data_IF_510319636287
#
_entry.id   IF_510319636287
#
_cell.length_a   1.000
_cell.length_b   1.000
_cell.length_c   1.000
_cell.angle_alpha   90.00
_cell.angle_beta   90.00
_cell.angle_gamma   90.00
#
_symmetry.space_group_name_H-M   'P 1'
#
loop_
_entity.id
_entity.type
_entity.pdbx_description
1 polymer ?
#
# COMPACT_ATOMS: atom_id res chain seq x y z
N UNK A 1 9.16 20.53 4.79
CA UNK A 1 8.72 19.80 3.22
C UNK A 1 7.32 20.13 2.56
N UNK A 2 7.09 20.86 1.73
CA UNK A 2 6.04 20.80 1.37
C UNK A 2 4.81 19.92 1.22
N UNK A 3 3.71 19.78 1.25
CA UNK A 3 2.80 18.67 1.54
C UNK A 3 2.71 18.44 -0.18
N UNK A 4 2.33 17.05 -0.07
CA UNK A 4 2.02 16.74 -1.59
C UNK A 4 0.64 16.92 -1.72
N UNK A 5 -0.13 16.67 -3.30
CA UNK A 5 -1.76 17.07 -3.66
C UNK A 5 -1.89 15.83 -3.70
N UNK A 6 -3.04 16.13 -2.46
CA UNK A 6 -4.36 14.58 -2.64
C UNK A 6 -5.36 15.02 -3.64
N UNK A 7 -5.97 14.09 -4.12
CA UNK A 7 -7.59 14.37 -4.78
C UNK A 7 -8.11 12.85 -5.34
N UNK A 8 -8.83 13.12 -5.65
CA UNK A 8 -9.76 11.75 -6.11
C UNK A 8 -9.17 11.13 -7.42
N UNK A 9 -9.06 10.19 -8.18
CA UNK A 9 -8.65 9.47 -9.02
C UNK A 9 -9.65 9.83 -9.79
N UNK A 10 -9.45 9.86 -11.16
CA UNK A 10 -10.59 10.31 -12.16
C UNK A 10 -9.99 9.83 -13.31
N UNK A 11 -10.26 8.78 -13.87
CA UNK A 11 -9.82 8.84 -15.49
C UNK A 11 -9.64 9.93 -16.45
N UNK A 12 -10.37 10.76 -16.34
CA UNK A 12 -9.86 11.65 -17.07
C UNK A 12 -8.84 12.62 -16.92
N UNK A 13 -8.21 12.56 -15.60
CA UNK A 13 -6.56 13.28 -15.31
C UNK A 13 -5.59 12.58 -16.30
N UNK A 14 -5.06 13.78 -16.50
CA UNK A 14 -3.37 12.97 -16.93
C UNK A 14 -2.75 12.55 -15.80
N UNK A 15 -2.57 11.56 -16.15
CA UNK A 15 -1.01 10.90 -15.24
C UNK A 15 -0.10 11.79 -14.86
N UNK A 16 0.80 11.93 -14.02
CA UNK A 16 2.11 12.79 -13.41
C UNK A 16 3.28 11.72 -13.19
N UNK A 17 4.69 12.21 -13.33
CA UNK A 17 5.62 11.43 -13.42
C UNK A 17 5.79 10.87 -11.54
N UNK A 18 5.48 11.88 -11.10
CA UNK A 18 5.82 11.40 -9.75
C UNK A 18 4.32 11.29 -8.88
N UNK A 19 3.25 10.57 -9.38
CA UNK A 19 2.45 10.16 -8.40
C UNK A 19 2.16 8.62 -7.95
N UNK A 20 1.11 8.27 -7.40
CA UNK A 20 0.77 7.06 -7.26
C UNK A 20 -0.53 6.87 -6.36
N UNK A 21 -1.27 5.53 -6.31
CA UNK A 21 -2.75 5.29 -5.99
C UNK A 21 -2.70 4.98 -4.20
N UNK A 22 -4.35 5.22 -3.70
CA UNK A 22 -4.33 5.22 -2.33
C UNK A 22 -5.68 4.38 -2.00
N UNK A 23 -5.81 3.40 -1.88
CA UNK A 23 -7.18 2.58 -1.77
C UNK A 23 -8.10 3.54 -0.37
N UNK A 24 -8.98 3.86 -0.73
CA UNK A 24 -9.86 4.95 -0.41
C UNK A 24 -11.09 4.70 0.49
N UNK A 25 -11.85 3.21 0.06
CA UNK A 25 -12.71 2.21 0.16
C UNK A 25 -12.67 0.77 0.68
N UNK A 26 -13.20 0.17 1.76
CA UNK A 26 -13.17 -1.28 2.63
C UNK A 26 -12.34 -1.05 3.47
N UNK A 27 -11.93 -2.08 3.56
CA UNK A 27 -11.12 -2.61 5.43
C UNK A 27 -9.85 -2.68 4.97
N UNK A 28 -9.11 -2.27 3.77
CA UNK A 28 -7.71 -1.61 3.02
C UNK A 28 -7.46 -0.30 2.84
N UNK A 29 -8.79 0.63 3.35
CA UNK A 29 -8.39 1.79 2.98
C UNK A 29 -6.96 2.51 3.83
N UNK A 30 -6.56 3.54 3.15
CA UNK A 30 -5.07 3.99 3.05
C UNK A 30 -4.01 2.91 2.52
N UNK A 31 -4.16 1.95 1.87
CA UNK A 31 -3.28 0.73 1.37
C UNK A 31 -2.67 1.85 0.01
N UNK A 32 -1.44 2.07 0.04
CA UNK A 32 -0.35 2.58 -0.98
C UNK A 32 -0.24 1.21 -2.24
N UNK A 33 -1.16 2.10 -3.37
CA UNK A 33 -1.24 1.05 -4.92
C UNK A 33 0.01 1.40 -6.06
N UNK A 34 0.12 1.12 -6.57
CA UNK A 34 0.92 0.68 -8.18
C UNK A 34 0.23 0.86 -9.10
N UNK A 35 -1.11 0.47 -9.16
CA UNK A 35 -1.80 1.10 -10.29
C UNK A 35 -3.42 1.85 -9.54
N UNK A 36 -3.71 2.38 -10.72
CA UNK A 36 -5.32 2.83 -9.78
C UNK A 36 -6.44 2.34 -9.96
N UNK A 37 -7.12 2.56 -9.34
CA UNK A 37 -8.95 1.96 -9.20
C UNK A 37 -9.76 2.96 -9.01
N UNK A 38 -11.27 2.47 -9.36
CA UNK A 38 -12.25 3.39 -9.08
C UNK A 38 -11.97 3.85 -7.44
N UNK A 39 -12.12 3.52 -6.56
CA UNK A 39 -12.15 3.58 -5.39
C UNK A 39 -10.47 4.39 -4.74
N UNK A 40 -10.25 5.05 -5.19
CA UNK A 40 -8.35 5.50 -5.37
C UNK A 40 -8.74 6.57 -4.82
N UNK A 41 -7.81 7.25 -4.09
CA UNK A 41 -6.73 8.75 -4.11
C UNK A 41 -5.46 8.41 -4.55
N UNK A 42 -5.26 9.77 -5.51
CA UNK A 42 -3.57 10.18 -6.20
C UNK A 42 -3.34 11.28 -5.42
N UNK A 43 -1.96 10.86 -4.63
CA UNK A 43 -0.79 11.50 -4.49
C UNK A 43 -0.08 12.00 -5.28
N UNK A 44 -0.01 13.00 -5.87
CA UNK A 44 0.60 14.01 -6.74
C UNK A 44 1.76 14.40 -5.42
N UNK A 45 3.41 14.25 -5.94
CA UNK A 45 4.27 15.04 -5.47
C UNK A 45 5.29 15.33 -6.41
N UNK A 46 6.16 16.56 -6.11
CA UNK A 46 7.34 17.21 -6.81
C UNK A 46 8.36 16.35 -7.47
N UNK A 47 8.50 15.43 -6.45
CA UNK A 47 10.36 14.47 -6.86
C UNK A 47 9.31 13.27 -6.65
N UNK A 48 11.15 12.28 -6.93
CA UNK A 48 10.83 10.79 -6.43
C UNK A 48 11.05 10.54 -5.12
N UNK A 49 12.22 11.68 -4.20
CA UNK A 49 12.18 11.13 -3.00
C UNK A 49 11.03 11.84 -1.83
N UNK A 50 9.98 12.67 -2.86
CA UNK A 50 8.75 12.93 -1.89
C UNK A 50 7.74 11.78 -2.49
N UNK A 51 7.87 11.46 -3.32
CA UNK A 51 6.93 9.96 -3.81
C UNK A 51 7.51 8.74 -2.61
N UNK A 52 8.29 8.73 -2.66
CA UNK A 52 9.19 7.64 -1.92
C UNK A 52 8.73 7.54 -0.29
N UNK A 53 8.75 8.75 0.45
CA UNK A 53 8.70 9.26 1.44
C UNK A 53 7.16 9.05 1.66
N UNK A 54 5.64 9.57 1.12
CA UNK A 54 4.74 9.53 1.41
C UNK A 54 4.06 7.62 0.65
N UNK A 55 4.77 7.42 0.14
CA UNK A 55 4.30 5.66 -0.22
C UNK A 55 4.70 5.26 1.19
N UNK A 56 6.18 5.31 1.61
CA UNK A 56 6.30 4.12 2.59
C UNK A 56 5.66 4.40 4.00
N UNK A 57 5.35 6.17 3.89
CA UNK A 57 4.32 6.37 5.40
C UNK A 57 3.26 5.88 5.23
N UNK A 58 2.60 5.71 3.89
CA UNK A 58 1.13 5.59 3.79
C UNK A 58 1.18 3.82 3.96
N UNK A 59 2.03 3.07 3.30
CA UNK A 59 2.25 1.77 3.93
C UNK A 59 2.50 1.23 4.72
N UNK A 60 3.05 1.95 5.81
CA UNK A 60 3.16 1.83 7.54
C UNK A 60 2.07 2.32 8.55
N UNK A 61 1.71 3.19 7.68
CA UNK A 61 0.31 3.48 7.99
C UNK A 61 -0.71 2.38 8.28
N UNK A 62 -0.97 2.20 6.86
CA UNK A 62 -2.01 1.20 6.39
C UNK A 62 -1.58 -0.33 6.80
N UNK A 63 -0.49 -1.19 6.98
CA UNK A 63 0.13 -1.91 7.90
C UNK A 63 -0.22 -2.34 9.50
N UNK A 64 0.06 -0.81 9.90
CA UNK A 64 -0.21 -1.00 11.42
C UNK A 64 -1.83 -0.78 11.67
N UNK A 65 -2.85 -0.91 10.49
CA UNK A 65 -4.55 -0.22 10.69
C UNK A 65 -4.58 0.76 11.30
N UNK A 66 -3.50 2.07 11.11
CA UNK A 66 -3.91 3.39 11.58
C UNK A 66 -5.16 3.77 11.37
N UNK A 67 -5.09 3.61 9.74
CA UNK A 67 -6.55 4.22 9.35
C UNK A 67 -7.82 3.64 9.62
N UNK A 68 -8.22 2.29 10.28
CA UNK A 68 -9.45 1.93 10.65
C UNK A 68 -10.08 3.21 11.25
N UNK A 69 -9.88 3.71 12.46
CA UNK A 69 -10.33 4.56 13.52
C UNK A 69 -10.70 5.87 12.45
N UNK A 70 -10.58 6.03 11.25
CA UNK A 70 -11.17 6.87 10.28
C UNK A 70 -11.69 6.15 9.33
N UNK A 71 -12.40 5.37 9.20
CA UNK A 71 -13.43 4.68 8.51
C UNK A 71 -14.93 4.84 9.05
N UNK A 72 -15.37 5.56 8.09
CA UNK A 72 -16.86 5.72 8.39
C UNK A 72 -17.84 5.17 6.64
N UNK A 73 -19.35 5.21 7.32
CA UNK A 73 -20.24 4.44 6.38
C UNK A 73 -20.39 2.93 6.93
N UNK A 74 -21.50 2.61 6.46
CA UNK A 74 -22.41 1.07 7.34
C UNK A 74 -21.85 0.09 6.81
N UNK A 75 -22.68 0.28 5.16
CA UNK A 75 -22.41 -1.21 4.22
C UNK A 75 -21.16 -1.55 3.86
N UNK A 76 -20.67 -0.54 3.59
CA UNK A 76 -18.89 -0.43 2.92
C UNK A 76 -18.17 0.95 3.55
N UNK A 77 -16.95 0.63 4.50
CA UNK A 77 -16.39 1.38 5.03
C UNK A 77 -15.74 2.33 4.51
N UNK A 78 -15.39 3.54 4.05
CA UNK A 78 -14.36 4.36 3.45
C UNK A 78 -13.92 5.62 4.74
N UNK A 79 -12.99 6.30 3.61
CA UNK A 79 -12.30 7.44 4.41
C UNK A 79 -12.29 8.71 3.60
N UNK A 80 -12.92 9.82 4.05
CA UNK A 80 -13.38 10.94 3.67
C UNK A 80 -11.42 11.76 2.98
N UNK A 81 -11.04 12.06 2.12
CA UNK A 81 -10.23 13.15 1.50
C UNK A 81 -9.86 13.79 2.62
N UNK A 82 -10.25 14.44 2.92
CA UNK A 82 -11.03 15.66 3.98
C UNK A 82 -9.60 15.06 5.15
N UNK A 83 -9.99 13.92 6.19
CA UNK A 83 -9.69 13.56 7.23
C UNK A 83 -8.25 12.86 6.81
N UNK A 84 -8.58 11.94 5.89
CA UNK A 84 -7.02 11.66 5.26
C UNK A 84 -6.33 12.56 5.31
N UNK A 85 -6.61 13.75 4.26
CA UNK A 85 -5.35 14.84 3.58
C UNK A 85 -4.80 15.19 5.42
N UNK A 86 -5.43 15.37 6.58
CA UNK A 86 -5.36 16.20 7.54
C UNK A 86 -4.32 15.09 8.50
N UNK A 87 -4.44 13.70 8.57
CA UNK A 87 -4.21 12.70 9.30
C UNK A 87 -2.81 13.00 8.65
N UNK A 88 -2.59 12.39 7.07
CA UNK A 88 -1.59 11.78 6.61
C UNK A 88 -0.55 13.35 7.30
N UNK A 89 -1.09 14.72 6.50
CA UNK A 89 -0.22 15.41 7.23
C UNK A 89 0.70 15.45 9.01
N UNK A 90 -0.31 15.43 9.56
CA UNK A 90 0.01 15.06 11.16
C UNK A 90 1.12 14.37 10.99
N UNK A 91 0.85 12.96 10.37
CA UNK A 91 1.84 12.13 10.94
C UNK A 91 3.18 12.34 10.05
N UNK A 92 2.88 12.64 8.74
CA UNK A 92 4.67 13.41 8.12
C UNK A 92 5.47 14.11 9.08
N UNK A 93 4.38 15.04 9.67
CA UNK A 93 5.31 16.37 10.34
C UNK A 93 5.93 15.51 11.39
N UNK A 94 5.35 14.54 12.61
CA UNK A 94 5.98 13.73 13.34
C UNK A 94 7.09 13.44 12.60
N UNK A 95 6.61 12.17 11.88
CA UNK A 95 7.75 11.40 11.10
C UNK A 95 9.01 11.90 10.89
N UNK A 96 8.72 13.38 10.76
CA UNK A 96 10.06 14.17 9.61
C UNK A 96 10.64 14.85 11.14
N UNK A 97 10.47 14.71 12.12
CA UNK A 97 10.87 14.82 13.63
C UNK A 97 12.16 14.17 13.79
N UNK A 98 11.62 12.57 12.91
CA UNK A 98 12.62 11.44 13.63
C UNK A 98 13.35 10.35 12.12
N UNK A 99 13.63 11.66 11.29
CA UNK A 99 13.90 11.44 9.76
C UNK A 99 15.14 9.98 9.67
N UNK A 100 15.98 10.21 10.31
CA UNK A 100 17.03 8.80 10.52
C UNK A 100 16.76 7.59 10.81
N UNK A 101 15.96 7.35 11.91
CA UNK A 101 15.38 6.50 12.77
C UNK A 101 14.06 6.18 12.29
N UNK A 102 13.22 6.72 11.31
CA UNK A 102 12.26 6.35 9.97
C UNK A 102 13.05 6.07 8.68
N UNK A 103 13.53 6.08 7.93
CA UNK A 103 14.78 5.61 6.97
C UNK A 103 15.00 4.26 7.21
N UNK A 104 15.75 4.08 8.35
CA UNK A 104 16.13 2.95 8.71
C UNK A 104 15.13 1.89 9.09
N UNK A 105 14.15 2.31 9.53
CA UNK A 105 13.33 1.48 9.85
C UNK A 105 12.63 0.88 8.27
N UNK A 106 12.37 1.84 7.68
CA UNK A 106 11.34 1.77 5.90
C UNK A 106 12.61 0.72 5.24
N UNK A 107 13.81 0.77 5.45
CA UNK A 107 14.74 0.03 5.00
C UNK A 107 14.89 -1.43 5.78
N UNK A 108 14.40 -1.52 6.67
CA UNK A 108 14.11 -2.92 7.22
C UNK A 108 13.06 -3.33 6.63
N UNK A 109 11.67 -3.20 7.06
CA UNK A 109 10.86 -3.09 6.52
C UNK A 109 10.65 -3.63 5.02
N UNK A 110 11.12 -3.01 4.09
CA UNK A 110 11.43 -3.26 2.83
C UNK A 110 11.94 -4.60 2.26
N UNK A 111 13.28 -4.88 3.12
CA UNK A 111 13.61 -6.41 3.09
C UNK A 111 12.93 -7.44 3.37
N UNK A 112 11.98 -7.17 4.61
CA UNK A 112 11.30 -7.79 5.05
C UNK A 112 10.22 -8.19 4.03
N UNK A 113 9.43 -6.96 3.86
CA UNK A 113 8.60 -7.61 2.14
C UNK A 113 9.02 -8.51 1.76
N UNK A 114 10.19 -8.17 1.12
CA UNK A 114 11.09 -8.75 -0.19
C UNK A 114 10.84 -10.23 0.10
N UNK A 115 11.75 -10.31 1.65
CA UNK A 115 11.89 -11.96 1.76
C UNK A 115 10.37 -12.75 2.56
N UNK A 116 9.04 -12.16 2.48
CA UNK A 116 7.53 -12.44 2.95
C UNK A 116 7.23 -12.54 1.26
N UNK A 117 7.36 -11.97 0.21
CA UNK A 117 7.29 -12.43 -0.89
C UNK A 117 7.79 -13.82 -1.36
N UNK A 118 8.91 -13.84 -1.16
CA UNK A 118 9.77 -15.11 -1.58
C UNK A 118 9.24 -16.47 -0.88
N UNK A 119 9.12 -16.02 0.10
CA UNK A 119 8.54 -17.63 1.08
C UNK A 119 7.00 -17.36 0.79
N UNK A 120 6.78 -16.77 0.37
CA UNK A 120 4.80 -17.03 -0.13
C UNK A 120 5.11 -17.76 -1.31
N UNK A 121 6.10 -17.36 -2.71
CA UNK A 121 6.46 -18.05 -3.07
C UNK A 121 7.25 -19.42 -3.00
N UNK A 122 7.93 -19.43 -2.49
CA UNK A 122 8.48 -21.04 -2.20
C UNK A 122 7.06 -22.08 -1.36
N UNK A 123 5.94 -21.33 -1.18
CA UNK A 123 4.97 -22.48 -0.06
C UNK A 123 4.10 -22.63 -1.50
N UNK A 124 4.02 -21.26 -2.53
CA UNK A 124 2.96 -21.95 -3.56
C UNK A 124 3.50 -23.33 -4.54
N UNK A 125 5.01 -23.23 -4.56
CA UNK A 125 5.77 -24.15 -5.55
C UNK A 125 5.32 -25.43 -4.55
N UNK A 126 6.02 -25.24 -3.40
CA UNK A 126 5.69 -26.94 -2.46
C UNK A 126 4.16 -27.27 -3.01
N UNK A 127 3.22 -26.33 -2.82
CA UNK A 127 1.79 -26.97 -3.42
C UNK A 127 1.37 -27.44 -4.56
N UNK A 128 2.12 -26.44 -5.44
CA UNK A 128 2.18 -27.68 -6.57
C UNK A 128 2.86 -28.78 -7.20
N UNK A 129 4.12 -29.22 -6.16
CA UNK A 129 4.67 -30.14 -6.30
C UNK A 129 3.92 -31.39 -5.73
N UNK A 130 2.98 -30.63 -4.89
CA UNK A 130 2.60 -31.83 -3.70
C UNK A 130 0.99 -32.78 -5.01
N UNK A 131 0.56 -31.64 -5.29
CA UNK A 131 -0.65 -31.62 -6.54
C UNK A 131 0.20 -32.62 -7.69
N UNK A 132 1.16 -32.50 -8.73
CA UNK A 132 1.89 -33.07 -9.40
C UNK A 132 2.21 -34.40 -8.98
N UNK A 133 2.50 -34.76 -8.03
CA UNK A 133 2.44 -35.94 -7.21
C UNK A 133 1.84 -36.82 -7.30
N UNK A 134 0.25 -36.42 -6.90
CA UNK A 134 -0.23 -36.73 -6.68
C UNK A 134 -1.56 -37.14 -7.98
N UNK A 135 -1.11 -36.49 -8.60
CA UNK A 135 -1.55 -36.56 -10.25
C UNK A 135 -0.81 -37.46 -10.98
N UNK A 136 0.22 -37.64 -10.49
CA UNK A 136 1.15 -38.48 -11.48
C UNK A 136 0.85 -39.96 -10.94
N UNK A 137 0.21 -40.46 -9.80
CA UNK A 137 -0.44 -41.47 -8.98
C UNK A 137 -1.19 -41.63 -9.77
N UNK A 138 -2.51 -40.94 -9.71
CA UNK A 138 -3.22 -40.89 -10.27
C UNK A 138 -3.98 -41.13 -11.56
N UNK A 139 -3.14 -40.97 -12.21
CA UNK A 139 -3.08 -40.69 -13.98
C UNK A 139 -2.43 -42.23 -14.53
N UNK A 140 -1.42 -42.39 -13.78
CA UNK A 140 -0.19 -43.91 -13.75
C UNK A 140 -1.59 -44.89 -13.32
N UNK A 141 -2.63 -45.00 -12.67
CA UNK A 141 -3.71 -45.77 -12.10
C UNK A 141 -4.97 -45.83 -13.90
N UNK A 142 -4.66 -45.45 -14.68
CA UNK A 142 -5.72 -44.89 -16.07
C UNK A 142 -5.01 -45.93 -16.83
#
# INVERSE_FOLDING_TARGET
>A
MHSPKFQTYSPKNQATEFEFYILCKGLNSGKPLTAPCPNSFVCICKNQKQKDFYFWLLFGLWKAKHFHQLLTGSVIPFIRIAEFKQEVSTQAAVVSTQESEYTATVDKIKQLEEREKNIRQQLALINDLKRAMIYRHLKSKM
#
